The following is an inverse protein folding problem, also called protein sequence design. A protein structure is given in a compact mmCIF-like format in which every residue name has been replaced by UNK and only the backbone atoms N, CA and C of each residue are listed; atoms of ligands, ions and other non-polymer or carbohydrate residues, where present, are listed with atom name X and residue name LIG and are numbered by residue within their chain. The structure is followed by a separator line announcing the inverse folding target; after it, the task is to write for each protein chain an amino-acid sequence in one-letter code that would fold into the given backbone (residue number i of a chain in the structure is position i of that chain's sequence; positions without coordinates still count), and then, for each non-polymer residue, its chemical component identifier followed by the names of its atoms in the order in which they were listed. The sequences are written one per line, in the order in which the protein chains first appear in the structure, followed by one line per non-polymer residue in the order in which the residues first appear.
data_IF_382325008950
#
_entry.id   IF_382325008950
#
_cell.length_a   1.000
_cell.length_b   1.000
_cell.length_c   1.000
_cell.angle_alpha   90.00
_cell.angle_beta   90.00
_cell.angle_gamma   90.00
#
_symmetry.space_group_name_H-M   'P 1'
#
loop_
_entity.id
_entity.type
_entity.pdbx_description
1 polymer ?
#
# COMPACT_ATOMS: atom_id res chain seq x y z
N UNK A 1 0.65 8.43 -16.58
CA UNK A 1 1.37 8.05 -15.27
C UNK A 1 2.37 9.32 -15.27
N UNK A 2 2.66 9.55 -14.16
CA UNK A 2 4.15 10.77 -13.58
C UNK A 2 4.92 10.34 -12.78
N UNK A 3 6.24 10.64 -12.80
CA UNK A 3 6.89 9.79 -11.94
C UNK A 3 7.69 10.63 -11.48
N UNK A 4 8.06 10.46 -9.93
CA UNK A 4 9.51 11.44 -9.41
C UNK A 4 10.84 11.30 -9.94
N UNK A 5 11.78 12.25 -9.78
CA UNK A 5 12.85 11.94 -10.00
C UNK A 5 13.62 10.53 -9.74
N UNK A 6 13.32 9.33 -8.96
CA UNK A 6 13.45 8.35 -8.33
C UNK A 6 12.75 7.32 -9.24
N UNK A 7 12.00 7.38 -10.19
CA UNK A 7 10.81 6.40 -10.28
C UNK A 7 10.09 5.87 -10.04
N UNK A 8 9.16 6.92 -8.68
CA UNK A 8 8.09 6.78 -7.64
C UNK A 8 7.04 6.99 -8.91
N UNK A 9 5.89 6.37 -8.92
CA UNK A 9 4.39 6.78 -9.59
C UNK A 9 3.79 7.93 -9.14
N UNK A 10 4.07 9.06 -9.34
CA UNK A 10 3.09 10.32 -8.61
C UNK A 10 1.59 10.26 -8.84
N UNK A 11 1.06 10.01 -10.33
CA UNK A 11 -0.12 9.97 -10.55
C UNK A 11 -0.05 8.92 -11.82
N UNK A 12 -1.25 7.75 -11.55
CA UNK A 12 -1.56 7.09 -12.61
C UNK A 12 -3.10 7.06 -12.65
N UNK A 13 -3.76 7.01 -14.19
CA UNK A 13 -4.90 6.41 -14.38
C UNK A 13 -5.50 5.08 -14.39
N UNK A 14 -6.77 4.87 -13.42
CA UNK A 14 -7.17 3.27 -13.68
C UNK A 14 -8.16 3.85 -14.04
N UNK A 15 -8.31 3.56 -16.04
CA UNK A 15 -9.95 3.76 -16.13
C UNK A 15 -10.15 5.46 -16.19
N UNK A 16 -11.07 5.86 -15.60
CA UNK A 16 -11.63 7.55 -15.58
C UNK A 16 -11.20 7.98 -14.10
N UNK A 17 -10.75 7.22 -13.56
CA UNK A 17 -10.48 7.51 -11.84
C UNK A 17 -8.46 7.52 -12.16
N UNK A 18 -8.67 9.26 -11.48
CA UNK A 18 -6.60 9.38 -11.40
C UNK A 18 -6.39 9.02 -10.23
N UNK A 19 -5.49 8.78 -9.52
CA UNK A 19 -4.70 8.23 -8.72
C UNK A 19 -3.47 8.91 -8.08
N UNK A 20 -3.70 9.51 -7.53
CA UNK A 20 -2.17 10.53 -6.59
C UNK A 20 -1.81 9.97 -5.79
N UNK A 21 -0.55 9.16 -5.79
CA UNK A 21 0.27 9.11 -5.07
C UNK A 21 1.67 9.25 -4.19
N UNK A 22 1.60 9.39 -2.50
CA UNK A 22 2.96 9.90 -1.91
C UNK A 22 3.81 9.14 -1.68
N UNK A 23 5.31 9.37 -1.45
CA UNK A 23 6.00 8.47 -0.24
C UNK A 23 7.17 9.32 0.54
N UNK A 24 6.11 9.46 1.33
CA UNK A 24 6.76 9.99 2.90
C UNK A 24 7.27 9.61 3.60
N UNK A 25 7.42 8.30 3.76
CA UNK A 25 8.35 6.98 4.37
C UNK A 25 9.66 6.96 3.46
N UNK A 26 10.32 6.98 4.70
CA UNK A 26 11.72 6.97 3.84
C UNK A 26 12.80 5.47 4.11
N UNK A 27 11.74 5.09 5.01
CA UNK A 27 12.05 3.63 4.99
C UNK A 27 11.76 2.52 3.93
N UNK A 28 10.97 2.75 3.70
CA UNK A 28 9.94 2.01 2.34
C UNK A 28 10.31 3.63 1.03
N UNK A 29 11.15 3.92 0.61
CA UNK A 29 11.22 5.05 -0.12
C UNK A 29 10.66 4.28 -1.72
N UNK A 30 10.27 2.98 -2.38
CA UNK A 30 9.60 3.04 -3.80
C UNK A 30 7.72 2.36 -2.95
N UNK A 31 7.72 2.61 -1.63
CA UNK A 31 6.07 1.82 -1.48
C UNK A 31 5.42 3.36 -1.13
N UNK A 32 4.07 3.69 -1.85
CA UNK A 32 3.20 4.60 -1.59
C UNK A 32 2.78 4.74 0.11
N UNK A 33 3.29 5.80 0.90
CA UNK A 33 2.30 5.74 1.99
C UNK A 33 0.97 6.23 2.03
N UNK A 34 0.49 6.66 0.99
CA UNK A 34 -0.91 7.23 0.58
C UNK A 34 -1.22 7.36 -1.02
N UNK A 35 -2.25 6.62 -1.13
CA UNK A 35 -2.86 6.63 -2.21
C UNK A 35 -4.33 7.70 -2.33
N UNK A 36 -4.61 8.56 -2.98
CA UNK A 36 -5.42 9.84 -2.96
C UNK A 36 -5.84 9.75 -1.30
N UNK A 37 -7.01 9.19 -1.06
CA UNK A 37 -6.82 9.90 1.19
C UNK A 37 -7.38 8.69 1.53
N UNK A 38 -6.28 7.36 1.07
CA UNK A 38 -6.29 6.19 1.84
C UNK A 38 -4.84 5.76 2.05
N UNK A 39 -4.24 5.77 3.43
CA UNK A 39 -3.02 5.84 4.15
C UNK A 39 -2.55 4.09 3.86
N UNK A 40 -1.09 3.95 3.79
CA UNK A 40 -0.72 2.69 3.61
C UNK A 40 0.46 3.00 4.48
N UNK A 41 0.36 1.95 5.37
CA UNK A 41 0.99 1.23 6.40
C UNK A 41 1.66 0.22 6.12
N UNK A 42 3.38 0.17 6.42
CA UNK A 42 4.13 -1.07 6.49
C UNK A 42 4.74 -1.33 7.39
N UNK A 43 4.99 -2.61 7.09
CA UNK A 43 5.81 -3.44 8.21
C UNK A 43 7.53 -3.10 7.96
N UNK A 44 8.23 -3.13 9.14
CA UNK A 44 9.60 -2.74 9.04
C UNK A 44 10.48 -4.12 7.90
N UNK A 45 9.87 -5.33 7.23
CA UNK A 45 10.22 -6.07 6.14
C UNK A 45 9.87 -5.34 4.93
N UNK A 46 8.62 -4.36 4.98
CA UNK A 46 7.89 -3.93 3.59
C UNK A 46 6.57 -4.46 3.58
N UNK A 47 6.19 -5.03 4.15
CA UNK A 47 4.80 -5.69 4.18
C UNK A 47 3.36 -4.97 4.32
N UNK A 48 2.68 -4.61 3.54
CA UNK A 48 1.80 -3.82 3.62
C UNK A 48 0.39 -4.50 4.65
N UNK A 49 0.55 -3.69 5.55
CA UNK A 49 -0.40 -4.02 6.96
C UNK A 49 -1.69 -3.12 7.04
N UNK A 50 -1.60 -2.39 6.01
CA UNK A 50 -3.23 -1.57 5.86
C UNK A 50 -3.09 -0.75 4.64
N UNK A 51 -4.08 -0.50 3.85
CA UNK A 51 -4.48 -0.30 2.64
C UNK A 51 -5.52 1.21 2.62
N UNK A 52 -6.14 1.73 3.70
CA UNK A 52 -7.26 2.15 3.64
C UNK A 52 -8.56 1.51 3.91
N UNK A 53 -8.58 0.07 3.22
CA UNK A 53 -9.44 -0.54 3.23
C UNK A 53 -9.30 -1.82 3.70
N UNK A 54 -8.05 -2.57 3.92
CA UNK A 54 -8.08 -4.03 4.22
C UNK A 54 -6.95 -3.36 5.23
N UNK A 55 -6.65 -4.86 6.52
CA UNK A 55 -5.70 -5.05 6.81
C UNK A 55 -5.05 -6.67 6.69
N UNK A 56 -4.07 -6.33 6.41
CA UNK A 56 -3.14 -7.74 6.26
C UNK A 56 -2.38 -8.42 7.59
N UNK A 57 -2.19 -9.57 7.72
CA UNK A 57 -1.15 -10.66 8.67
C UNK A 57 -0.15 -11.20 7.76
N UNK A 58 0.96 -11.01 7.92
CA UNK A 58 1.81 -11.93 7.60
C UNK A 58 2.53 -13.37 8.56
N UNK A 59 2.51 -14.21 7.94
CA UNK A 59 3.73 -14.88 8.68
C UNK A 59 5.16 -14.77 8.62
N UNK A 60 6.33 -15.27 9.61
CA UNK A 60 7.56 -15.29 9.33
C UNK A 60 7.80 -15.42 8.34
N UNK A 61 7.48 -16.18 6.71
CA UNK A 61 7.87 -16.20 5.46
C UNK A 61 7.68 -14.89 4.41
N UNK A 62 7.30 -13.91 5.68
CA UNK A 62 6.13 -12.41 4.84
C UNK A 62 5.12 -13.44 3.82
N UNK A 63 4.53 -14.44 4.30
CA UNK A 63 3.40 -14.65 3.07
C UNK A 63 1.95 -14.52 4.12
N UNK A 64 0.92 -13.84 3.24
CA UNK A 64 -0.30 -13.31 3.63
C UNK A 64 -0.82 -15.01 4.16
N UNK A 65 -1.35 -14.48 5.40
CA UNK A 65 -1.90 -15.42 6.68
C UNK A 65 -3.73 -15.15 6.61
N UNK A 66 -3.72 -13.37 6.50
CA UNK A 66 -4.69 -13.05 6.88
C UNK A 66 -5.15 -11.38 5.95
N UNK A 67 -6.14 -11.43 5.41
CA UNK A 67 -7.15 -10.26 5.44
C UNK A 67 -8.25 -9.94 6.18
N UNK A 68 -8.64 -8.55 6.14
CA UNK A 68 -9.56 -8.35 6.98
C UNK A 68 -9.98 -7.42 5.95
N UNK A 69 -11.52 -7.18 5.54
CA UNK A 69 -12.15 -6.23 4.73
C UNK A 69 -13.59 -5.76 5.71
N UNK A 70 -13.73 -4.55 5.74
CA UNK A 70 -14.98 -4.05 6.54
C UNK A 70 -15.06 -5.22 7.56
N UNK A 71 -14.47 -5.22 8.05
CA UNK A 71 -14.69 -6.69 9.52
C UNK A 71 -15.03 -8.10 8.79
N UNK A 72 -14.72 -8.22 7.43
CA UNK A 72 -14.87 -9.92 7.43
C UNK A 72 -13.04 -10.31 7.00
N UNK A 73 -13.31 -11.23 8.14
CA UNK A 73 -12.09 -12.16 7.88
C UNK A 73 -11.88 -13.22 7.20
N UNK A 74 -10.89 -13.03 6.00
CA UNK A 74 -10.44 -14.18 4.81
C UNK A 74 -9.23 -15.02 5.58
N UNK A 75 -8.78 -16.21 5.72
CA UNK A 75 -7.70 -16.50 5.87
C UNK A 75 -7.29 -17.53 4.66
N UNK A 76 -5.95 -17.58 4.50
CA UNK A 76 -5.22 -18.02 3.34
C UNK A 76 -3.98 -19.43 3.38
#
# INVERSE_FOLDING_TARGET
YAYDEVGNILTKNEGDLQLALEYADPAHRHAPSRVNDENYVYDANGNLLADGKRTYAYNFDNRPVEIVYQGIRSLL
#
